data_IF_865363456999
#
_entry.id   IF_865363456999
#
_cell.length_a   1.000
_cell.length_b   1.000
_cell.length_c   1.000
_cell.angle_alpha   90.00
_cell.angle_beta   90.00
_cell.angle_gamma   90.00
#
_symmetry.space_group_name_H-M   'P 1'
#
loop_
_entity.id
_entity.type
_entity.pdbx_description
1 polymer ?
#
# COMPACT_ATOMS: atom_id res chain seq x y z
N UNK A 1 -11.56 31.06 0.00
CA UNK A 1 -11.71 32.28 0.52
C UNK A 1 -12.97 31.67 0.96
N UNK A 2 -13.94 30.70 2.51
CA UNK A 2 -15.24 30.58 2.67
C UNK A 2 -15.15 30.90 3.87
N UNK A 3 -15.82 31.87 4.08
CA UNK A 3 -16.59 33.23 5.29
C UNK A 3 -17.46 32.13 6.28
N UNK A 4 -16.78 32.54 7.44
CA UNK A 4 -17.44 31.94 8.64
C UNK A 4 -17.91 33.64 9.29
N UNK A 5 -19.51 33.07 8.81
CA UNK A 5 -19.91 34.39 10.06
C UNK A 5 -20.90 33.52 10.86
N UNK A 6 -20.14 34.25 12.38
CA UNK A 6 -20.74 33.65 13.45
C UNK A 6 -22.08 33.95 13.99
N UNK A 7 -22.82 33.11 14.95
CA UNK A 7 -23.85 33.16 15.80
C UNK A 7 -23.42 32.59 17.30
N UNK A 8 -23.54 33.66 18.08
CA UNK A 8 -22.80 33.73 19.57
C UNK A 8 -24.30 33.34 20.26
N UNK A 9 -24.41 32.51 21.56
CA UNK A 9 -25.43 32.34 22.41
C UNK A 9 -25.47 31.36 23.22
N UNK A 10 -24.90 31.78 24.16
CA UNK A 10 -25.63 30.55 25.61
C UNK A 10 -24.32 30.48 27.00
N UNK A 11 -23.72 31.50 27.66
CA UNK A 11 -23.04 31.32 28.46
C UNK A 11 -23.50 30.62 29.89
N UNK A 12 -23.43 29.38 30.12
CA UNK A 12 -23.50 28.71 31.36
C UNK A 12 -22.51 28.39 31.98
N UNK A 13 -21.98 29.35 33.17
CA UNK A 13 -21.38 29.12 34.15
C UNK A 13 -21.60 27.69 35.23
N UNK A 14 -20.74 26.56 35.36
CA UNK A 14 -20.93 25.96 36.90
C UNK A 14 -19.57 25.38 37.06
N UNK A 15 -18.27 25.78 37.70
CA UNK A 15 -17.40 25.66 38.76
C UNK A 15 -17.15 24.31 38.56
N UNK A 16 -15.93 23.77 39.14
CA UNK A 16 -15.40 23.29 39.88
C UNK A 16 -14.90 21.39 39.43
N UNK A 17 -13.66 21.27 39.01
CA UNK A 17 -13.19 19.70 38.52
C UNK A 17 -12.14 19.59 37.74
N UNK A 18 -10.93 19.28 38.76
CA UNK A 18 -9.32 19.08 38.26
C UNK A 18 -9.71 17.85 37.76
N UNK A 19 -10.43 17.04 37.52
CA UNK A 19 -10.42 15.88 36.85
C UNK A 19 -9.86 14.96 35.48
N UNK A 20 -8.71 14.61 35.32
CA UNK A 20 -8.46 14.57 33.79
C UNK A 20 -9.16 13.71 33.66
N UNK A 21 -10.53 14.12 32.79
CA UNK A 21 -11.13 13.50 31.99
C UNK A 21 -10.74 13.22 30.68
N UNK A 22 -10.38 11.54 30.60
CA UNK A 22 -9.70 11.06 29.04
C UNK A 22 -10.56 11.42 28.27
N UNK A 23 -10.58 12.36 27.20
CA UNK A 23 -11.63 12.33 26.29
C UNK A 23 -12.53 11.46 26.10
N UNK A 24 -13.49 11.52 25.21
CA UNK A 24 -14.48 10.90 25.43
C UNK A 24 -14.25 10.76 23.53
N UNK A 25 -14.31 9.68 23.18
CA UNK A 25 -13.83 9.03 21.78
C UNK A 25 -15.28 9.37 21.23
N UNK A 26 -15.01 9.80 20.09
CA UNK A 26 -15.90 9.89 19.23
C UNK A 26 -16.50 8.95 18.73
N UNK A 27 -18.22 9.01 18.70
CA UNK A 27 -18.83 7.73 17.86
C UNK A 27 -18.36 6.94 16.73
N UNK A 28 -17.89 8.26 15.68
CA UNK A 28 -17.54 7.24 14.77
C UNK A 28 -16.51 6.72 14.90
N UNK A 29 -15.77 6.73 15.53
CA UNK A 29 -14.69 5.28 15.58
C UNK A 29 -14.60 4.35 16.75
N UNK A 30 -15.64 4.12 17.30
CA UNK A 30 -15.95 3.21 17.96
C UNK A 30 -16.19 1.60 17.03
N UNK A 31 -16.09 0.60 18.13
CA UNK A 31 -16.12 -0.71 17.37
C UNK A 31 -14.81 -1.21 16.34
N UNK A 32 -14.18 -0.53 16.21
CA UNK A 32 -12.96 -0.42 15.48
C UNK A 32 -11.76 0.36 15.54
N UNK A 33 -11.41 0.98 16.29
CA UNK A 33 -10.52 1.32 16.94
C UNK A 33 -10.54 1.01 18.87
N UNK A 34 -9.03 1.16 18.80
CA UNK A 34 -8.23 0.93 20.26
C UNK A 34 -7.31 2.30 20.75
N UNK A 35 -7.80 2.65 21.74
CA UNK A 35 -6.78 3.67 22.35
C UNK A 35 -5.92 3.32 23.04
N UNK A 36 -4.39 3.25 23.05
CA UNK A 36 -3.85 2.42 24.37
C UNK A 36 -3.48 3.49 25.69
N UNK A 37 -2.95 2.99 26.67
CA UNK A 37 -2.64 4.03 27.58
C UNK A 37 -2.02 5.22 27.24
N UNK A 38 -0.70 4.67 26.21
CA UNK A 38 0.59 5.42 25.75
C UNK A 38 -0.39 6.72 25.16
N UNK A 39 -1.70 7.08 24.67
CA UNK A 39 -1.74 7.81 23.38
C UNK A 39 -1.74 7.49 22.07
N UNK A 40 -1.48 5.64 22.04
CA UNK A 40 -1.39 5.57 20.40
C UNK A 40 -2.81 5.01 20.36
N UNK A 41 -3.52 5.31 18.86
CA UNK A 41 -4.64 4.79 17.90
C UNK A 41 -4.02 3.89 17.62
N UNK A 42 -5.05 2.15 17.53
CA UNK A 42 -5.17 1.36 16.74
C UNK A 42 -6.44 1.01 16.28
N UNK A 43 -6.59 0.92 14.62
CA UNK A 43 -7.44 0.55 13.46
C UNK A 43 -7.13 -0.73 13.39
N UNK A 44 -8.01 -1.86 14.01
CA UNK A 44 -8.83 -3.05 13.86
C UNK A 44 -10.14 -3.47 13.29
N UNK A 45 -9.85 -4.48 12.25
CA UNK A 45 -10.97 -5.06 11.70
C UNK A 45 -12.04 -5.40 13.10
N UNK A 46 -13.20 -5.06 12.97
CA UNK A 46 -14.53 -5.64 13.17
C UNK A 46 -13.97 -6.67 14.35
N UNK A 47 -14.63 -6.35 15.43
CA UNK A 47 -14.96 -7.68 16.64
C UNK A 47 -14.86 -9.12 16.09
N UNK A 48 -16.00 -9.49 15.60
CA UNK A 48 -16.67 -10.48 14.95
C UNK A 48 -15.49 -11.50 13.79
N UNK A 49 -14.72 -10.51 13.34
CA UNK A 49 -14.31 -10.71 12.16
C UNK A 49 -13.11 -11.43 12.96
N UNK A 50 -12.72 -11.06 13.94
CA UNK A 50 -11.28 -11.19 14.51
C UNK A 50 -11.31 -12.41 15.23
N UNK A 51 -12.32 -12.46 15.94
CA UNK A 51 -13.26 -13.89 16.78
C UNK A 51 -12.91 -15.30 15.24
N UNK A 52 -13.72 -14.76 14.23
CA UNK A 52 -13.62 -15.76 13.90
C UNK A 52 -12.33 -16.16 12.81
N UNK A 53 -11.41 -15.49 12.43
CA UNK A 53 -10.14 -15.35 12.41
C UNK A 53 -9.35 -16.16 12.94
N UNK A 54 -9.40 -15.57 13.98
CA UNK A 54 -8.43 -16.48 15.88
C UNK A 54 -9.00 -17.62 15.82
N UNK A 55 -10.71 -18.23 15.55
CA UNK A 55 -10.97 -19.75 15.43
C UNK A 55 -9.95 -20.50 14.47
N UNK A 56 -10.34 -19.73 13.41
CA UNK A 56 -9.73 -20.42 12.39
C UNK A 56 -8.07 -20.45 12.51
N UNK A 57 -7.25 -19.76 13.00
CA UNK A 57 -5.72 -19.78 13.22
C UNK A 57 -5.39 -20.84 13.66
N UNK A 58 -6.29 -21.13 15.27
CA UNK A 58 -5.82 -21.76 16.37
C UNK A 58 -6.55 -23.33 15.67
N UNK A 59 -7.40 -23.69 15.37
CA UNK A 59 -8.05 -24.81 14.53
C UNK A 59 -6.95 -25.37 13.64
N UNK A 60 -6.97 -24.71 12.74
CA UNK A 60 -5.49 -24.59 12.15
C UNK A 60 -4.29 -25.09 12.36
N UNK A 61 -3.67 -23.99 13.44
CA UNK A 61 -2.25 -24.50 13.94
C UNK A 61 -2.68 -25.90 14.84
N UNK A 62 -3.37 -26.00 15.40
CA UNK A 62 -3.21 -27.32 16.04
C UNK A 62 -3.02 -28.40 15.32
N UNK A 63 -3.87 -28.27 14.18
CA UNK A 63 -4.51 -29.61 13.63
C UNK A 63 -2.87 -29.86 12.66
N UNK A 64 -2.43 -28.62 12.08
CA UNK A 64 -0.87 -28.17 11.62
C UNK A 64 -0.22 -28.89 12.10
N UNK A 65 0.11 -29.05 13.59
CA UNK A 65 1.30 -29.45 14.63
C UNK A 65 0.47 -31.06 14.08
N UNK A 66 -0.37 -31.51 14.80
CA UNK A 66 -0.78 -32.96 15.08
C UNK A 66 -0.38 -33.57 13.51
N UNK A 67 -0.73 -33.00 12.39
CA UNK A 67 -0.67 -33.96 11.02
C UNK A 67 0.42 -33.55 10.89
N UNK A 68 1.09 -32.33 10.97
CA UNK A 68 3.14 -32.62 10.66
C UNK A 68 3.79 -33.62 11.78
N UNK A 69 3.29 -33.83 12.96
CA UNK A 69 3.65 -34.94 13.75
C UNK A 69 3.78 -36.04 13.16
N UNK A 70 2.14 -36.94 12.77
CA UNK A 70 2.20 -37.43 11.68
C UNK A 70 2.97 -37.80 10.50
N UNK A 71 2.88 -36.70 10.10
CA UNK A 71 3.47 -37.09 8.56
C UNK A 71 5.09 -37.13 9.15
N UNK A 72 5.74 -36.65 10.42
CA UNK A 72 6.83 -36.86 10.79
C UNK A 72 7.42 -38.67 11.07
N UNK A 73 6.13 -39.05 11.46
CA UNK A 73 6.31 -40.34 11.67
C UNK A 73 6.42 -41.29 10.71
N UNK A 74 5.07 -41.27 9.96
CA UNK A 74 5.06 -41.54 8.73
C UNK A 74 5.99 -41.38 7.69
N UNK A 75 7.36 -40.52 7.51
CA UNK A 75 8.20 -40.59 6.38
C UNK A 75 9.53 -41.49 7.01
N UNK A 76 9.45 -41.71 8.52
CA UNK A 76 10.40 -42.73 9.19
C UNK A 76 10.05 -44.37 8.82
N UNK A 77 8.40 -44.09 8.87
CA UNK A 77 7.96 -45.25 8.91
C UNK A 77 7.85 -46.08 7.38
N UNK A 78 8.55 -45.39 6.08
CA UNK A 78 7.82 -45.58 4.80
C UNK A 78 6.61 -45.63 3.99
N UNK A 79 5.41 -45.05 4.85
CA UNK A 79 4.54 -45.21 4.28
C UNK A 79 3.72 -43.63 4.12
N UNK A 80 3.75 -43.40 2.41
CA UNK A 80 3.36 -41.94 1.93
C UNK A 80 1.63 -42.11 2.24
N UNK A 81 0.75 -41.47 2.93
CA UNK A 81 -0.56 -41.31 3.15
C UNK A 81 -1.11 -40.01 2.55
N UNK A 82 -1.46 -40.01 1.19
CA UNK A 82 -1.54 -38.92 0.85
C UNK A 82 -2.66 -38.24 0.86
N UNK A 83 -3.71 -38.39 1.40
CA UNK A 83 -4.54 -38.43 1.69
C UNK A 83 -4.21 -37.02 3.50
N UNK A 84 -3.46 -37.69 3.94
CA UNK A 84 -3.16 -36.16 5.39
C UNK A 84 -2.20 -35.03 4.68
N UNK A 85 -1.79 -35.01 3.51
CA UNK A 85 -1.07 -34.04 2.30
C UNK A 85 -1.85 -32.78 1.86
N UNK A 86 -3.03 -34.14 2.00
CA UNK A 86 -4.41 -32.93 1.22
C UNK A 86 -5.16 -32.18 2.15
N UNK A 87 -5.35 -32.71 3.63
CA UNK A 87 -5.99 -31.73 4.84
C UNK A 87 -5.15 -30.95 5.41
N UNK A 88 -3.29 -31.20 5.57
CA UNK A 88 -2.76 -30.22 5.58
C UNK A 88 -2.91 -29.11 4.74
N UNK A 89 -2.70 -29.12 3.36
CA UNK A 89 -2.93 -27.80 2.24
C UNK A 89 -3.89 -27.50 2.52
N UNK A 90 -5.53 -28.10 2.72
CA UNK A 90 -6.61 -27.20 3.01
C UNK A 90 -6.90 -26.69 4.32
N UNK A 91 -6.00 -26.93 5.44
CA UNK A 91 -6.06 -26.13 6.55
C UNK A 91 -5.46 -24.94 6.40
N UNK A 92 -4.13 -24.98 5.76
CA UNK A 92 -2.86 -24.45 5.42
C UNK A 92 -3.72 -22.88 5.19
N UNK A 93 -4.82 -23.02 4.11
CA UNK A 93 -4.82 -21.77 3.66
C UNK A 93 -5.86 -20.87 4.52
N UNK A 94 -6.98 -21.36 5.20
CA UNK A 94 -7.84 -20.62 6.34
C UNK A 94 -6.50 -20.13 7.35
N UNK A 95 -5.48 -20.94 7.58
CA UNK A 95 -4.98 -21.00 9.04
C UNK A 95 -3.92 -19.62 8.48
N UNK A 96 -3.27 -19.64 7.42
CA UNK A 96 -2.74 -18.10 6.70
C UNK A 96 -3.60 -16.85 6.79
N UNK A 97 -4.97 -17.13 6.44
CA UNK A 97 -5.92 -16.16 6.26
C UNK A 97 -6.10 -15.68 7.70
N UNK A 98 -5.98 -16.25 8.84
CA UNK A 98 -6.87 -16.08 9.67
C UNK A 98 -5.49 -15.63 10.73
N UNK A 99 -4.20 -15.87 10.50
CA UNK A 99 -3.15 -15.14 10.68
C UNK A 99 -3.01 -13.24 10.13
N UNK A 100 -3.19 -13.67 9.03
CA UNK A 100 -3.30 -12.53 8.25
C UNK A 100 -4.01 -11.55 8.89
N UNK A 101 -5.34 -12.03 8.98
CA UNK A 101 -6.36 -11.24 9.36
C UNK A 101 -6.15 -10.34 11.06
N UNK A 102 -5.35 -11.25 11.82
CA UNK A 102 -5.64 -10.58 13.20
C UNK A 102 -3.80 -9.99 13.29
N UNK A 103 -3.06 -9.91 12.53
CA UNK A 103 -1.93 -9.23 12.57
C UNK A 103 -2.08 -7.98 11.61
N UNK A 104 -3.39 -7.83 10.77
CA UNK A 104 -3.91 -6.35 10.28
C UNK A 104 -3.65 -5.68 10.68
N UNK A 105 -3.31 -4.68 11.19
CA UNK A 105 -3.63 -3.43 12.52
C UNK A 105 -2.88 -2.08 11.36
N UNK A 106 -3.42 -0.61 11.40
CA UNK A 106 -2.54 0.29 11.57
C UNK A 106 -2.81 0.57 13.04
N UNK A 107 -1.00 1.04 13.06
CA UNK A 107 -1.06 1.78 14.64
C UNK A 107 -0.72 3.29 14.09
N UNK A 108 -1.41 4.15 15.19
CA UNK A 108 -1.76 6.35 14.52
C UNK A 108 -0.61 6.02 15.84
N UNK A 109 0.39 6.79 16.27
CA UNK A 109 1.70 7.29 16.82
C UNK A 109 1.97 8.70 16.72
N UNK A 110 2.73 9.11 17.79
CA UNK A 110 3.09 10.49 17.31
C UNK A 110 4.32 10.63 16.07
N UNK A 111 5.26 9.18 16.38
CA UNK A 111 6.55 8.84 15.62
C UNK A 111 5.84 8.54 13.86
N UNK A 112 4.25 8.58 13.68
CA UNK A 112 3.50 8.37 12.99
C UNK A 112 2.80 6.90 12.78
N UNK A 113 2.14 6.79 11.14
CA UNK A 113 1.39 5.65 10.74
C UNK A 113 1.86 4.45 10.57
N UNK A 114 1.84 3.70 11.19
CA UNK A 114 2.18 2.08 11.38
C UNK A 114 1.52 1.45 11.18
N UNK A 115 1.91 0.46 9.50
CA UNK A 115 0.69 -0.59 9.07
C UNK A 115 1.59 -2.15 8.81
N UNK A 116 0.86 -2.20 9.82
CA UNK A 116 1.22 -3.84 9.83
C UNK A 116 0.50 -5.28 9.36
N UNK A 117 0.97 -5.84 8.64
CA UNK A 117 0.45 -7.16 7.38
C UNK A 117 1.20 -8.03 7.64
N UNK A 118 0.65 -9.17 7.12
CA UNK A 118 1.68 -10.77 7.87
C UNK A 118 2.80 -10.64 6.93
N UNK A 119 2.73 -10.26 5.92
CA UNK A 119 4.42 -10.06 5.80
C UNK A 119 5.30 -8.88 5.98
N UNK A 120 4.55 -7.71 6.22
CA UNK A 120 5.68 -7.06 6.50
C UNK A 120 4.86 -5.26 7.45
N UNK A 121 5.84 -4.72 8.01
CA UNK A 121 5.16 -3.95 8.72
C UNK A 121 6.13 -2.66 8.16
N UNK A 122 5.24 -1.34 7.84
CA UNK A 122 5.69 -0.15 7.41
C UNK A 122 5.16 0.97 8.09
N UNK A 123 6.07 1.90 8.46
CA UNK A 123 6.09 2.85 9.20
C UNK A 123 6.48 3.65 8.12
N UNK A 124 5.02 4.96 8.32
CA UNK A 124 5.59 6.33 7.33
C UNK A 124 4.95 7.34 8.29
N UNK A 125 6.19 8.40 8.68
CA UNK A 125 6.13 9.84 9.04
C UNK A 125 5.07 10.28 8.84
N UNK A 126 4.29 11.04 9.84
CA UNK A 126 3.82 12.24 9.57
C UNK A 126 3.50 13.19 8.35
N UNK A 127 4.56 13.81 8.18
CA UNK A 127 5.39 14.08 7.23
C UNK A 127 5.00 13.80 5.73
N UNK A 128 5.12 12.77 5.91
CA UNK A 128 4.42 12.02 3.90
C UNK A 128 3.23 11.65 3.93
N UNK A 129 2.29 11.92 5.44
CA UNK A 129 1.08 11.20 5.09
C UNK A 129 -0.07 12.19 5.47
N UNK A 130 0.24 13.65 5.79
CA UNK A 130 -0.44 14.48 6.41
C UNK A 130 -1.96 14.71 5.39
N UNK A 131 -1.59 15.03 4.03
CA UNK A 131 -2.66 15.49 3.24
C UNK A 131 -2.91 14.58 2.03
N UNK A 132 -2.87 12.95 2.73
CA UNK A 132 -3.00 12.16 1.75
C UNK A 132 -3.67 10.68 2.15
N UNK A 133 -4.77 11.00 2.93
CA UNK A 133 -5.57 10.86 3.68
C UNK A 133 -7.00 11.06 2.67
N UNK A 134 -7.71 9.65 1.97
CA UNK A 134 -8.34 9.54 1.20
C UNK A 134 -9.34 9.02 1.32
N UNK A 135 -10.63 8.79 1.20
CA UNK A 135 -11.82 7.17 0.81
C UNK A 135 -11.32 6.81 -0.54
N UNK A 136 -11.32 5.18 -0.45
CA UNK A 136 -11.19 4.24 -1.61
C UNK A 136 -13.24 4.06 -1.26
N UNK A 137 -14.07 4.32 -2.12
CA UNK A 137 -15.47 3.76 -1.97
C UNK A 137 -15.35 3.04 -3.42
N UNK A 138 -15.78 1.36 -2.82
CA UNK A 138 -15.95 0.16 -3.95
C UNK A 138 -17.12 0.36 -3.95
N UNK A 139 -18.13 0.45 -5.26
CA UNK A 139 -19.35 1.06 -5.51
C UNK A 139 -19.10 -0.18 -6.48
N UNK A 140 -20.43 -1.31 -5.45
CA UNK A 140 -20.46 -2.73 -6.32
C UNK A 140 -21.99 -2.40 -6.40
N UNK A 141 -22.74 -1.31 -7.35
CA UNK A 141 -23.58 -1.21 -8.28
C UNK A 141 -23.44 -1.92 -9.47
N UNK A 142 -24.56 -2.82 -9.26
CA UNK A 142 -25.23 -3.19 -11.14
C UNK A 142 -25.93 -1.98 -11.57
N UNK A 143 -25.53 -1.59 -13.08
CA UNK A 143 -26.56 -0.53 -13.89
C UNK A 143 -28.22 -1.60 -13.46
N UNK A 144 -28.72 -0.06 -12.74
CA UNK A 144 -30.53 -0.58 -12.72
C UNK A 144 -30.73 -1.57 -11.40
N UNK A 145 -30.01 -1.14 -10.43
CA UNK A 145 -30.28 -2.12 -8.94
C UNK A 145 -30.23 -0.81 -7.66
N UNK A 146 -31.31 -0.38 -7.09
CA UNK A 146 -31.23 0.46 -6.20
C UNK A 146 -30.76 -0.74 -4.67
N UNK A 147 -30.17 -0.57 -4.87
CA UNK A 147 -29.26 -1.65 -3.65
C UNK A 147 -27.69 -1.91 -3.29
N UNK A 148 -26.71 -1.01 -3.92
CA UNK A 148 -25.38 -1.34 -4.26
C UNK A 148 -25.03 -1.60 -2.67
N UNK A 149 -24.01 -2.69 -2.83
CA UNK A 149 -23.27 -2.57 -1.55
C UNK A 149 -21.75 -1.52 -1.39
N UNK A 150 -21.75 -0.79 -1.15
CA UNK A 150 -20.87 0.69 -0.92
C UNK A 150 -19.70 -0.03 0.14
N UNK A 151 -18.53 -0.29 -0.40
CA UNK A 151 -17.73 -0.38 0.54
C UNK A 151 -17.01 0.96 0.51
N UNK A 152 -16.95 1.43 2.00
CA UNK A 152 -15.42 2.83 2.33
C UNK A 152 -14.68 2.43 2.63
N UNK A 153 -13.74 2.96 2.30
CA UNK A 153 -12.27 2.37 3.72
C UNK A 153 -11.73 3.83 3.28
N UNK A 154 -10.43 3.84 4.13
CA UNK A 154 -9.42 4.85 4.27
C UNK A 154 -8.58 4.31 4.22
N UNK A 155 -7.68 5.33 2.66
CA UNK A 155 -6.20 5.09 2.05
C UNK A 155 -5.21 5.92 2.39
N UNK A 156 -4.42 5.83 2.30
CA UNK A 156 -3.35 7.02 1.77
C UNK A 156 -2.90 6.60 0.50
N UNK A 157 -2.70 7.87 -0.39
CA UNK A 157 -2.36 8.15 -1.57
C UNK A 157 -0.74 7.98 -1.64
N UNK A 158 -0.15 7.52 -2.37
CA UNK A 158 1.40 7.37 -2.67
C UNK A 158 2.10 7.80 -3.92
N UNK A 159 1.85 9.12 -3.71
CA UNK A 159 2.73 9.59 -4.92
C UNK A 159 1.40 10.24 -5.64
N UNK A 160 0.55 9.48 -6.57
CA UNK A 160 -0.40 9.72 -7.20
C UNK A 160 -1.21 8.72 -7.19
N UNK A 161 -3.14 8.93 -7.53
CA UNK A 161 -4.31 8.63 -7.15
C UNK A 161 -4.24 7.15 -7.62
N UNK A 162 -3.18 6.98 -9.10
CA UNK A 162 -3.09 5.31 -9.05
C UNK A 162 -2.97 4.23 -7.99
N UNK A 163 -1.78 4.66 -7.02
CA UNK A 163 -1.40 4.19 -6.30
C UNK A 163 -1.93 4.39 -4.60
N UNK A 164 -2.79 3.57 -4.50
CA UNK A 164 -3.91 4.01 -2.90
C UNK A 164 -2.91 2.54 -1.76
N UNK A 165 -2.58 3.31 -1.06
CA UNK A 165 -1.85 1.98 -0.37
C UNK A 165 -3.58 2.18 1.11
N UNK A 166 -3.87 1.01 1.23
CA UNK A 166 -5.43 0.41 2.02
C UNK A 166 -5.03 0.08 3.32
N UNK A 167 -5.12 1.10 3.91
CA UNK A 167 -4.46 1.19 5.62
C UNK A 167 -5.25 -0.52 6.27
N UNK A 168 -4.51 -1.10 6.78
CA UNK A 168 -4.61 -2.44 7.49
C UNK A 168 -5.36 -2.35 8.33
N UNK A 169 -6.64 -3.05 8.51
CA UNK A 169 -7.72 -3.15 9.98
C UNK A 169 -8.88 -1.96 9.19
N UNK A 170 -8.66 -1.03 9.03
CA UNK A 170 -9.58 0.31 8.22
C UNK A 170 -10.82 -0.30 7.32
N UNK A 171 -11.63 -1.38 7.27
CA UNK A 171 -13.14 -1.56 7.09
C UNK A 171 -13.93 -0.95 7.59
N UNK A 172 -14.47 0.19 7.14
CA UNK A 172 -15.94 0.75 7.48
C UNK A 172 -17.38 0.09 6.89
N UNK A 173 -17.35 -0.87 7.54
CA UNK A 173 -18.66 -1.41 7.22
C UNK A 173 -18.84 -1.84 5.95
N UNK A 174 -19.98 -3.13 5.72
CA UNK A 174 -20.74 -3.71 4.62
C UNK A 174 -22.14 -2.85 4.74
N UNK A 175 -22.54 -2.03 4.54
CA UNK A 175 -24.25 -1.65 4.92
C UNK A 175 -24.89 -0.98 3.65
N UNK A 176 -26.13 -1.73 3.90
CA UNK A 176 -26.91 -1.07 2.59
C UNK A 176 -26.81 0.38 2.44
N UNK A 177 -26.90 1.23 3.34
CA UNK A 177 -26.77 2.34 3.57
C UNK A 177 -25.34 3.12 3.68
N UNK A 178 -25.70 4.62 3.40
CA UNK A 178 -24.50 5.48 3.49
C UNK A 178 -22.91 5.10 3.99
N UNK A 179 -22.37 4.18 3.20
CA UNK A 179 -21.20 4.12 3.74
C UNK A 179 -20.24 5.53 3.82
N UNK A 180 -20.41 5.82 2.73
CA UNK A 180 -19.61 7.04 2.74
C UNK A 180 -19.84 8.25 3.53
N UNK A 181 -20.77 8.54 4.13
CA UNK A 181 -20.83 9.28 4.81
C UNK A 181 -20.03 8.62 6.05
N UNK A 182 -20.71 7.74 7.10
CA UNK A 182 -19.96 7.24 8.01
C UNK A 182 -18.73 7.25 7.54
N UNK A 183 -17.65 6.74 6.62
CA UNK A 183 -16.25 7.24 6.20
C UNK A 183 -15.84 8.01 6.84
N UNK A 184 -16.46 9.29 6.09
CA UNK A 184 -16.15 10.90 5.98
C UNK A 184 -16.02 11.12 7.28
N UNK A 185 -16.67 10.35 8.67
CA UNK A 185 -17.10 11.06 9.74
C UNK A 185 -16.06 10.29 10.43
N UNK A 186 -15.68 9.38 10.04
CA UNK A 186 -14.48 8.53 10.83
C UNK A 186 -13.35 8.99 10.35
N UNK A 187 -12.64 9.42 8.89
CA UNK A 187 -11.82 10.05 9.00
C UNK A 187 -11.70 10.98 9.49
N UNK A 188 -12.48 12.41 9.23
CA UNK A 188 -12.86 13.27 10.24
C UNK A 188 -12.13 13.30 11.41
N UNK A 189 -12.65 12.04 12.16
CA UNK A 189 -12.74 11.99 13.59
C UNK A 189 -11.28 11.54 13.95
N UNK A 190 -10.48 10.75 13.07
CA UNK A 190 -8.89 10.42 13.06
C UNK A 190 -8.12 11.77 12.78
N UNK A 191 -8.48 12.52 11.82
CA UNK A 191 -7.55 13.42 11.62
C UNK A 191 -7.68 14.37 12.80
N UNK A 192 -8.98 14.66 13.33
CA UNK A 192 -9.25 15.63 14.31
C UNK A 192 -8.75 14.99 15.96
N UNK A 193 -8.40 13.54 15.91
CA UNK A 193 -7.62 12.85 17.33
C UNK A 193 -6.17 13.09 16.65
N UNK A 194 -5.60 12.94 15.53
CA UNK A 194 -3.87 13.12 15.25
C UNK A 194 -3.55 14.69 15.61
N UNK A 195 -4.63 16.04 14.98
CA UNK A 195 -4.48 17.18 15.24
C UNK A 195 -4.51 17.54 16.81
N UNK A 196 -5.38 17.16 17.52
CA UNK A 196 -5.38 17.52 18.62
C UNK A 196 -3.91 16.97 19.48
N UNK A 197 -3.47 15.59 19.45
CA UNK A 197 -2.07 15.35 20.09
C UNK A 197 -0.93 15.91 19.55
N UNK A 198 -1.40 16.72 18.60
CA UNK A 198 -0.18 17.76 18.43
C UNK A 198 0.80 17.00 17.15
N UNK A 199 0.09 15.79 16.26
CA UNK A 199 1.41 14.69 15.60
C UNK A 199 1.36 15.22 14.48
N UNK A 200 0.72 16.65 14.26
CA UNK A 200 0.85 17.08 12.69
C UNK A 200 1.33 18.61 12.67
N UNK A 201 2.36 18.61 12.37
CA UNK A 201 3.15 19.95 11.90
C UNK A 201 2.33 20.67 10.45
N UNK A 202 1.65 21.23 10.63
CA UNK A 202 0.75 21.92 9.62
C UNK A 202 1.30 22.87 8.55
N UNK A 203 2.65 23.23 9.03
CA UNK A 203 2.82 23.90 7.70
C UNK A 203 4.29 23.61 6.75
N UNK A 204 4.51 23.36 5.43
CA UNK A 204 4.98 23.08 4.27
C UNK A 204 6.12 23.87 4.52
N UNK A 205 6.04 25.13 5.08
CA UNK A 205 7.17 26.34 5.25
C UNK A 205 8.10 25.48 6.40
N UNK A 206 7.85 24.84 7.47
CA UNK A 206 8.61 24.19 8.48
C UNK A 206 9.71 23.56 7.75
N UNK A 207 9.18 22.90 6.72
CA UNK A 207 10.11 21.74 6.46
C UNK A 207 11.01 22.20 6.23
N UNK A 208 12.73 21.60 7.11
CA UNK A 208 13.61 22.02 7.04
C UNK A 208 14.71 20.68 6.10
N UNK A 209 15.58 20.98 5.74
CA UNK A 209 16.60 20.10 5.05
C UNK A 209 16.78 18.80 5.80
N UNK A 210 16.23 17.43 5.18
CA UNK A 210 16.97 16.65 5.86
C UNK A 210 18.22 16.10 5.71
N UNK A 211 18.66 15.45 6.48
CA UNK A 211 20.54 15.37 6.14
C UNK A 211 20.42 14.21 5.78
N UNK A 212 19.79 13.97 5.78
CA UNK A 212 20.04 11.98 5.20
C UNK A 212 19.49 12.05 3.59
N UNK A 213 18.48 13.27 3.32
CA UNK A 213 18.16 13.19 1.44
C UNK A 213 18.79 13.77 1.34
N UNK A 214 19.85 15.13 1.36
CA UNK A 214 20.56 16.04 1.15
C UNK A 214 21.81 15.00 0.85
N UNK A 215 22.50 14.44 1.74
CA UNK A 215 23.56 13.12 1.62
C UNK A 215 23.01 12.11 0.59
N UNK A 216 22.14 11.59 0.61
CA UNK A 216 21.51 10.63 -0.66
C UNK A 216 21.51 11.39 -1.82
N UNK A 217 20.78 12.34 -1.88
CA UNK A 217 21.31 13.02 -3.23
C UNK A 217 22.94 13.09 -3.73
N UNK A 218 23.53 13.89 -2.57
CA UNK A 218 24.84 14.11 -3.42
C UNK A 218 25.86 12.40 -3.30
N UNK A 219 25.43 11.42 -3.05
CA UNK A 219 25.52 9.87 -3.08
C UNK A 219 25.30 9.34 -4.08
N UNK A 220 24.69 9.91 -5.43
CA UNK A 220 24.02 9.40 -6.19
C UNK A 220 24.61 7.94 -6.86
N UNK A 221 26.23 8.35 -7.06
CA UNK A 221 26.74 7.28 -7.80
C UNK A 221 26.78 7.26 -9.50
N UNK A 222 26.59 8.51 -9.57
CA UNK A 222 26.20 9.13 -11.13
C UNK A 222 26.96 8.09 -12.30
N UNK A 223 28.60 8.09 -11.84
CA UNK A 223 29.83 8.00 -12.60
C UNK A 223 29.40 6.76 -12.96
N UNK A 224 28.92 5.59 -12.51
CA UNK A 224 28.95 4.45 -12.79
C UNK A 224 27.97 3.93 -14.02
N UNK A 225 26.75 5.31 -14.16
CA UNK A 225 25.41 4.64 -14.63
C UNK A 225 26.05 5.76 -16.08
N UNK A 226 27.04 7.01 -15.78
CA UNK A 226 26.85 8.12 -17.28
C UNK A 226 27.67 7.35 -18.20
N UNK A 227 28.75 6.02 -18.04
CA UNK A 227 29.13 5.51 -18.54
C UNK A 227 28.66 4.40 -19.57
N UNK A 228 27.52 4.66 -19.62
CA UNK A 228 26.81 3.21 -20.12
C UNK A 228 26.15 4.03 -21.13
N UNK A 229 25.64 3.92 -22.58
CA UNK A 229 25.14 4.47 -23.86
C UNK A 229 23.46 4.41 -23.34
N UNK A 230 23.27 3.21 -22.43
CA UNK A 230 21.85 3.64 -21.78
C UNK A 230 21.21 2.26 -20.83
N UNK A 231 20.47 3.20 -19.73
CA UNK A 231 20.34 2.59 -18.83
C UNK A 231 18.90 2.00 -18.57
N UNK A 232 18.84 0.86 -18.24
CA UNK A 232 17.86 0.00 -18.16
C UNK A 232 17.42 -0.26 -16.76
N UNK A 233 16.34 -0.05 -15.92
CA UNK A 233 15.80 -0.47 -14.59
C UNK A 233 14.47 -1.50 -14.89
N UNK A 234 14.55 -2.72 -14.14
CA UNK A 234 13.68 -3.35 -13.83
C UNK A 234 13.16 -4.00 -12.47
N UNK A 235 12.97 -2.68 -11.52
CA UNK A 235 12.85 -3.44 -10.71
C UNK A 235 11.35 -3.02 -10.32
N UNK A 236 10.71 -4.55 -9.74
CA UNK A 236 9.38 -4.53 -9.23
C UNK A 236 9.15 -3.44 -8.16
N UNK A 237 7.71 -3.31 -8.55
CA UNK A 237 6.47 -2.62 -7.63
C UNK A 237 6.70 -3.41 -6.25
N UNK A 238 7.50 -3.62 -5.40
CA UNK A 238 6.96 -4.80 -4.06
C UNK A 238 6.29 -4.82 -3.24
N UNK A 239 6.35 -3.44 -3.27
CA UNK A 239 4.95 -2.68 -2.23
C UNK A 239 3.94 -3.58 -2.57
N UNK A 240 3.47 -3.32 -4.02
CA UNK A 240 2.03 -3.53 -4.76
C UNK A 240 1.88 -4.77 -5.01
N UNK A 241 3.24 -5.74 -5.11
CA UNK A 241 3.35 -7.51 -4.89
C UNK A 241 2.78 -8.36 -3.62
N UNK A 242 3.50 -7.23 -2.73
CA UNK A 242 3.35 -7.56 -1.07
C UNK A 242 1.72 -7.09 -0.44
N UNK A 243 1.21 -6.18 -1.38
CA UNK A 243 -0.12 -5.89 -1.12
C UNK A 243 -0.88 -6.90 -1.75
N UNK A 244 -0.84 -7.41 -2.85
CA UNK A 244 -1.74 -8.17 -3.83
C UNK A 244 -1.49 -9.69 -3.00
N UNK A 245 -0.51 -10.11 -2.86
CA UNK A 245 -0.49 -11.45 -2.09
C UNK A 245 -1.31 -11.09 -0.43
N UNK A 246 -1.10 -10.34 0.40
CA UNK A 246 -1.07 -10.20 1.66
C UNK A 246 -2.95 -9.94 1.35
N UNK A 247 -3.46 -9.18 0.22
CA UNK A 247 -4.75 -9.15 -0.01
C UNK A 247 -5.71 -10.32 -0.04
N UNK A 248 -5.12 -11.14 -0.14
CA UNK A 248 -6.21 -12.42 -0.34
C UNK A 248 -5.63 -13.36 -1.78
N UNK A 249 -4.43 -12.68 -2.48
CA UNK A 249 -3.38 -13.35 -3.57
C UNK A 249 -3.03 -14.26 -2.94
N UNK A 250 -2.30 -14.67 -2.17
CA UNK A 250 -1.74 -16.21 -1.38
C UNK A 250 -2.78 -16.86 -1.03
N UNK A 251 -4.38 -16.27 -0.59
CA UNK A 251 -4.83 -17.52 -0.36
C UNK A 251 -5.27 -18.11 -1.78
N UNK A 252 -5.93 -17.59 -3.15
CA UNK A 252 -6.32 -18.05 -3.99
C UNK A 252 -4.93 -18.64 -4.63
N UNK A 253 -3.75 -17.95 -4.72
CA UNK A 253 -2.17 -19.19 -5.51
C UNK A 253 -2.54 -19.95 -4.54
N UNK A 254 -2.63 -20.17 -3.46
CA UNK A 254 -2.71 -21.29 -2.81
C UNK A 254 -3.69 -22.42 -2.82
N UNK A 255 -5.13 -21.87 -3.24
CA UNK A 255 -6.55 -22.13 -3.60
C UNK A 255 -6.64 -23.20 -4.69
N UNK A 256 -5.37 -22.67 -5.56
CA UNK A 256 -5.19 -22.79 -7.11
C UNK A 256 -4.23 -24.62 -7.09
N UNK A 257 -2.84 -23.86 -6.37
CA UNK A 257 -2.11 -25.55 -5.97
C UNK A 257 -2.89 -26.09 -5.82
N UNK A 258 -3.92 -26.12 -4.34
CA UNK A 258 -4.67 -27.04 -3.72
C UNK A 258 -5.65 -28.08 -5.22
N UNK A 259 -6.23 -27.02 -6.18
CA UNK A 259 -6.71 -27.69 -6.65
C UNK A 259 -6.18 -28.49 -8.09
N UNK A 260 -4.88 -28.33 -8.43
CA UNK A 260 -3.67 -28.76 -9.05
C UNK A 260 -3.32 -30.20 -8.33
N UNK A 261 -3.05 -30.12 -7.34
CA UNK A 261 -2.88 -31.61 -6.75
C UNK A 261 -4.00 -32.24 -6.07
N UNK A 262 -4.95 -31.64 -6.50
CA UNK A 262 -6.29 -33.03 -5.95
C UNK A 262 -6.54 -33.41 -7.37
N UNK A 263 -6.43 -32.59 -8.56
CA UNK A 263 -6.46 -33.07 -9.87
C UNK A 263 -5.45 -34.54 -10.12
N UNK A 264 -4.34 -34.03 -10.01
CA UNK A 264 -3.20 -35.17 -10.23
C UNK A 264 -3.75 -36.36 -9.55
N UNK A 265 -3.84 -36.12 -8.43
CA UNK A 265 -3.71 -37.30 -7.30
C UNK A 265 -4.99 -38.20 -7.93
N UNK A 266 -6.40 -37.63 -8.28
CA UNK A 266 -7.32 -38.47 -8.62
C UNK A 266 -6.95 -39.06 -10.41
N UNK A 267 -6.49 -38.26 -10.99
CA UNK A 267 -6.08 -38.90 -12.17
C UNK A 267 -4.89 -39.97 -11.98
N UNK A 268 -3.76 -39.65 -11.45
CA UNK A 268 -2.77 -40.50 -11.62
C UNK A 268 -2.17 -41.60 -10.65
N UNK A 269 -2.82 -41.34 -9.76
CA UNK A 269 -2.51 -42.08 -8.36
C UNK A 269 -3.46 -42.97 -7.83
N UNK A 270 -4.66 -42.82 -8.42
CA UNK A 270 -5.94 -43.76 -7.57
C UNK A 270 -5.73 -44.99 -8.17
N UNK A 271 -5.58 -45.84 -7.97
CA UNK A 271 -5.42 -47.27 -8.72
C UNK A 271 -6.43 -48.32 -8.37
N UNK A 272 -7.43 -47.76 -7.88
CA UNK A 272 -8.98 -47.94 -8.28
C UNK A 272 -9.90 -47.53 -9.54
N UNK A 273 -10.60 -48.20 -10.17
CA UNK A 273 -11.32 -47.84 -11.54
C UNK A 273 -11.70 -46.54 -11.09
N UNK A 274 -11.16 -45.25 -11.47
CA UNK A 274 -11.79 -44.29 -11.07
C UNK A 274 -13.27 -43.59 -11.74
N UNK A 275 -14.19 -43.37 -10.92
CA UNK A 275 -15.42 -43.55 -11.22
C UNK A 275 -15.23 -42.14 -12.82
N UNK A 276 -16.62 -42.61 -13.65
CA UNK A 276 -16.61 -41.12 -14.38
C UNK A 276 -17.06 -40.20 -13.56
N UNK A 277 -17.68 -39.76 -12.39
CA UNK A 277 -17.85 -38.65 -11.48
C UNK A 277 -16.54 -38.21 -10.95
N UNK A 278 -15.47 -39.10 -10.51
CA UNK A 278 -14.26 -38.38 -10.03
C UNK A 278 -13.20 -37.73 -10.99
N UNK A 279 -13.64 -38.56 -12.12
CA UNK A 279 -12.81 -37.74 -13.16
C UNK A 279 -13.35 -36.03 -13.95
N UNK A 280 -14.34 -36.09 -13.67
CA UNK A 280 -15.28 -35.11 -14.13
C UNK A 280 -15.08 -33.74 -12.61
N UNK A 281 -15.35 -33.91 -11.59
CA UNK A 281 -14.22 -33.33 -10.24
C UNK A 281 -12.58 -33.21 -10.65
N UNK A 282 -12.03 -34.12 -11.84
CA UNK A 282 -10.77 -33.51 -11.39
C UNK A 282 -10.61 -32.67 -12.53
N UNK A 283 -11.29 -32.94 -13.67
CA UNK A 283 -11.39 -32.22 -14.80
C UNK A 283 -12.03 -30.27 -14.42
N UNK A 284 -12.52 -30.40 -13.79
CA UNK A 284 -13.11 -28.99 -13.48
C UNK A 284 -12.34 -29.13 -12.32
N UNK A 285 -11.73 -29.25 -11.16
CA UNK A 285 -10.35 -28.61 -10.46
C UNK A 285 -9.32 -28.44 -11.31
N UNK A 286 -8.68 -28.71 -12.01
CA UNK A 286 -7.91 -28.60 -13.14
C UNK A 286 -8.23 -27.31 -13.63
N UNK A 287 -9.49 -27.01 -13.98
CA UNK A 287 -10.15 -25.74 -14.56
C UNK A 287 -9.87 -24.70 -13.99
N UNK A 288 -10.50 -25.20 -12.70
CA UNK A 288 -10.68 -23.71 -11.67
C UNK A 288 -9.53 -23.48 -11.16
N UNK A 289 -7.81 -24.04 -10.99
CA UNK A 289 -6.80 -24.17 -10.61
C UNK A 289 -6.91 -22.47 -11.44
N UNK A 290 -6.24 -22.43 -12.49
CA UNK A 290 -5.64 -21.43 -13.46
C UNK A 290 -6.71 -20.34 -12.81
N UNK A 291 -7.92 -20.46 -13.26
CA UNK A 291 -9.19 -19.41 -12.72
C UNK A 291 -8.85 -18.78 -11.66
N UNK A 292 -8.46 -19.66 -10.76
CA UNK A 292 -8.57 -18.93 -8.97
C UNK A 292 -6.63 -17.72 -9.14
N UNK A 293 -6.21 -18.28 -9.82
CA UNK A 293 -4.58 -18.07 -9.74
C UNK A 293 -4.54 -16.91 -11.04
N UNK A 294 -5.74 -16.88 -12.02
CA UNK A 294 -5.25 -15.73 -12.87
C UNK A 294 -5.24 -14.30 -12.42
N UNK A 295 -6.49 -13.94 -11.67
CA UNK A 295 -6.14 -12.77 -11.01
C UNK A 295 -4.99 -11.95 -10.32
N UNK A 296 -5.00 -12.90 -9.44
CA UNK A 296 -3.66 -12.62 -8.71
C UNK A 296 -2.09 -12.50 -9.57
N UNK A 297 -1.92 -13.27 -10.43
CA UNK A 297 -0.71 -13.44 -11.07
C UNK A 297 -0.53 -12.25 -12.21
N UNK A 298 -2.01 -11.97 -12.68
CA UNK A 298 -2.16 -10.60 -13.34
C UNK A 298 -1.71 -9.67 -12.99
N UNK A 299 -2.25 -9.47 -12.07
CA UNK A 299 -1.68 -8.01 -10.60
C UNK A 299 -0.34 -7.92 -10.80
N UNK A 300 0.10 -9.27 -10.04
CA UNK A 300 1.93 -8.88 -9.74
C UNK A 300 2.61 -8.78 -11.48
N UNK A 301 1.88 -9.12 -12.72
CA UNK A 301 2.90 -9.55 -13.57
C UNK A 301 3.04 -7.77 -14.04
N UNK A 302 1.74 -6.94 -13.56
CA UNK A 302 1.65 -5.94 -14.12
C UNK A 302 2.55 -4.74 -13.10
N UNK A 303 3.02 -5.14 -12.04
CA UNK A 303 4.01 -4.47 -11.03
C UNK A 303 5.64 -4.53 -11.60
N UNK A 304 6.03 -5.05 -12.74
CA UNK A 304 7.09 -5.51 -13.58
C UNK A 304 6.81 -4.80 -14.83
N UNK A 305 7.11 -3.65 -14.74
CA UNK A 305 7.53 -2.89 -15.53
C UNK A 305 9.43 -2.35 -15.81
N UNK A 306 9.53 -2.06 -16.89
CA UNK A 306 10.77 -1.81 -17.22
C UNK A 306 10.99 -0.44 -17.75
N UNK A 307 11.50 0.15 -17.07
CA UNK A 307 12.31 1.73 -17.41
C UNK A 307 12.98 1.55 -18.10
N UNK A 308 13.06 2.79 -19.05
CA UNK A 308 14.47 2.84 -20.40
C UNK A 308 15.06 4.95 -20.40
N UNK A 309 16.11 4.84 -19.82
CA UNK A 309 16.43 5.90 -20.11
C UNK A 309 17.50 5.48 -21.47
N UNK A 310 17.48 6.53 -22.42
CA UNK A 310 18.12 6.70 -23.49
C UNK A 310 18.06 8.10 -23.93
N UNK A 311 18.60 9.05 -25.24
CA UNK A 311 19.01 9.98 -25.53
C UNK A 311 18.06 10.74 -26.12
N UNK A 312 16.92 9.82 -26.63
CA UNK A 312 15.72 9.88 -27.29
C UNK A 312 14.73 10.51 -25.94
N UNK A 313 14.95 9.92 -24.80
CA UNK A 313 13.72 10.20 -23.40
C UNK A 313 13.89 8.89 -22.89
N UNK A 314 12.48 9.19 -21.58
CA UNK A 314 12.81 7.96 -20.33
C UNK A 314 11.54 6.67 -21.06
N UNK A 315 11.80 5.97 -21.27
CA UNK A 315 10.11 5.12 -21.82
C UNK A 315 10.15 4.31 -19.90
N UNK A 316 8.29 4.35 -20.08
CA UNK A 316 8.29 3.44 -18.63
C UNK A 316 7.29 2.64 -19.21
N UNK A 317 7.81 1.32 -19.29
CA UNK A 317 6.49 0.46 -20.14
C UNK A 317 6.31 0.65 -21.71
N UNK A 318 4.65 1.13 -21.60
CA UNK A 318 4.63 1.40 -23.40
C UNK A 318 4.21 3.19 -23.19
N UNK A 319 4.73 3.51 -22.19
CA UNK A 319 5.29 5.20 -22.04
C UNK A 319 6.01 5.46 -22.31
N UNK A 320 6.26 6.76 -23.25
CA UNK A 320 7.51 7.80 -23.38
C UNK A 320 7.30 8.97 -23.33
N UNK A 321 8.17 9.68 -21.93
CA UNK A 321 8.05 10.91 -21.99
C UNK A 321 9.72 11.30 -22.37
N UNK A 322 9.80 12.18 -22.87
CA UNK A 322 10.92 13.82 -23.47
C UNK A 322 11.30 13.52 -22.52
N UNK A 323 13.02 13.84 -22.65
CA UNK A 323 13.73 14.62 -21.19
C UNK A 323 13.03 16.20 -20.67
N UNK A 324 12.82 16.32 -19.42
CA UNK A 324 12.27 17.51 -18.64
C UNK A 324 13.28 18.66 -19.05
N UNK A 325 13.02 19.33 -19.04
CA UNK A 325 13.87 21.06 -19.00
C UNK A 325 14.73 21.41 -18.01
N UNK A 326 14.51 21.00 -16.91
CA UNK A 326 14.64 21.55 -15.54
C UNK A 326 14.98 19.93 -14.40
N UNK A 327 15.87 19.87 -14.03
CA UNK A 327 16.08 18.85 -12.70
C UNK A 327 15.05 18.81 -12.49
N UNK A 328 14.15 20.13 -11.41
CA UNK A 328 12.64 19.96 -10.82
C UNK A 328 11.82 18.91 -11.65
N UNK A 329 11.73 18.64 -12.87
CA UNK A 329 10.84 17.85 -13.36
C UNK A 329 11.32 16.68 -13.35
N UNK A 330 12.14 16.22 -12.91
CA UNK A 330 11.76 15.27 -12.08
C UNK A 330 12.21 14.78 -10.72
N UNK A 331 11.18 14.28 -9.76
CA UNK A 331 10.88 14.16 -8.18
C UNK A 331 10.86 12.75 -8.04
N UNK A 332 10.62 12.69 -6.82
CA UNK A 332 10.38 11.75 -6.02
C UNK A 332 9.20 11.82 -5.29
N UNK A 333 8.26 10.61 -5.38
CA UNK A 333 6.71 11.00 -4.54
C UNK A 333 6.61 9.81 -3.92
N UNK A 334 6.47 9.48 -2.47
CA UNK A 334 5.88 8.63 -1.96
C UNK A 334 7.33 7.62 -1.64
N UNK A 335 7.18 6.63 -2.68
CA UNK A 335 7.84 5.83 -3.07
C UNK A 335 8.52 5.78 -4.33
N UNK A 336 7.97 6.15 -5.18
CA UNK A 336 8.18 6.14 -6.58
C UNK A 336 9.00 7.80 -7.24
N UNK A 337 9.53 7.53 -8.43
CA UNK A 337 9.89 8.49 -9.24
C UNK A 337 9.31 8.70 -10.33
N UNK A 338 9.31 10.41 -10.69
CA UNK A 338 7.99 10.91 -11.42
C UNK A 338 8.48 12.04 -12.73
N UNK A 339 8.05 12.01 -13.33
CA UNK A 339 8.74 12.80 -14.52
C UNK A 339 7.52 13.88 -15.26
N UNK A 340 8.07 15.06 -14.81
CA UNK A 340 6.57 15.82 -15.59
C UNK A 340 7.13 16.71 -17.11
N UNK A 341 5.76 16.43 -17.29
CA UNK A 341 5.56 16.75 -19.16
C UNK A 341 5.19 18.17 -18.99
N UNK A 342 5.73 18.92 -20.14
CA UNK A 342 5.71 20.28 -19.95
C UNK A 342 4.15 21.04 -20.05
N UNK A 343 3.57 20.40 -19.68
CA UNK A 343 1.99 20.61 -19.54
C UNK A 343 1.39 20.56 -18.48
N UNK A 344 2.22 20.07 -17.33
CA UNK A 344 2.25 20.01 -15.45
C UNK A 344 1.62 18.44 -15.82
N UNK A 345 1.20 17.38 -17.01
CA UNK A 345 0.85 16.18 -16.58
C UNK A 345 2.37 15.55 -16.00
N UNK A 346 2.20 14.10 -15.23
CA UNK A 346 3.28 13.54 -15.06
C UNK A 346 3.55 12.04 -15.15
N UNK A 347 4.39 11.21 -15.07
CA UNK A 347 4.68 9.81 -15.53
C UNK A 347 5.20 9.39 -14.48
N UNK A 348 4.30 8.11 -13.65
CA UNK A 348 5.64 7.62 -12.84
C UNK A 348 6.18 6.71 -13.13
N UNK A 349 7.55 6.38 -12.61
CA UNK A 349 8.42 5.43 -13.28
C UNK A 349 8.62 4.09 -12.46
N UNK A 350 7.82 3.16 -12.42
CA UNK A 350 7.13 2.23 -11.40
C UNK A 350 8.55 1.49 -11.51
N UNK A 351 9.36 1.16 -13.00
CA UNK A 351 10.53 0.24 -13.20
C UNK A 351 11.82 0.65 -12.97
N UNK A 352 11.59 2.06 -12.12
CA UNK A 352 13.00 2.09 -11.75
C UNK A 352 12.34 2.73 -10.03
N UNK A 353 12.09 1.71 -9.34
CA UNK A 353 12.04 1.97 -7.61
C UNK A 353 12.55 0.79 -7.00
N UNK A 354 12.20 1.08 -5.85
CA UNK A 354 13.48 0.78 -4.65
C UNK A 354 12.88 -1.51 -4.04
N UNK A 355 13.85 -2.32 -4.19
CA UNK A 355 13.36 -3.28 -3.81
C UNK A 355 13.07 -3.65 -1.41
N UNK A 356 13.73 -3.01 -1.28
CA UNK A 356 14.21 -3.16 0.14
C UNK A 356 14.78 -2.37 0.71
N UNK A 357 14.37 -2.25 2.40
CA UNK A 357 14.29 -0.73 3.53
C UNK A 357 12.98 -0.44 3.82
N UNK A 358 13.32 0.45 5.15
CA UNK A 358 12.21 1.30 5.26
C UNK A 358 11.99 2.52 4.04
N UNK A 359 10.93 2.75 4.34
CA UNK A 359 10.09 3.74 4.05
C UNK A 359 10.93 4.87 3.50
N UNK A 360 11.77 5.28 4.66
CA UNK A 360 12.97 6.47 4.78
C UNK A 360 14.25 5.85 3.97
N UNK A 361 14.74 4.75 3.87
CA UNK A 361 15.88 4.45 3.27
C UNK A 361 15.17 4.00 1.54
N UNK A 362 14.38 4.10 1.28
CA UNK A 362 13.46 3.44 -0.11
C UNK A 362 13.50 5.27 -0.23
N UNK A 363 12.67 6.04 0.22
CA UNK A 363 13.01 7.31 -0.10
C UNK A 363 14.81 7.75 -0.07
N UNK A 364 15.68 7.49 0.54
CA UNK A 364 16.58 7.98 0.34
C UNK A 364 17.50 7.54 -1.09
N UNK A 365 17.12 6.18 -1.18
CA UNK A 365 17.49 5.77 -2.86
C UNK A 365 17.09 6.26 -4.02
N UNK A 366 15.73 6.78 -3.48
CA UNK A 366 14.88 7.00 -4.96
C UNK A 366 15.78 8.30 -5.30
N UNK A 367 15.81 9.44 -4.01
CA UNK A 367 16.36 10.79 -4.34
C UNK A 367 17.72 10.39 -5.28
N UNK A 368 18.58 9.49 -4.48
CA UNK A 368 20.07 9.13 -5.17
C UNK A 368 19.53 8.73 -6.64
N UNK A 369 18.85 7.93 -6.78
CA UNK A 369 18.55 7.71 -8.11
C UNK A 369 18.41 8.23 -9.27
N UNK A 370 17.22 9.58 -8.57
CA UNK A 370 16.64 10.36 -9.16
C UNK A 370 17.89 11.74 -9.79
N UNK A 371 18.72 11.23 -9.04
CA UNK A 371 19.79 12.51 -9.52
C UNK A 371 20.60 11.94 -10.07
N UNK A 372 20.46 10.48 -10.44
CA UNK A 372 21.56 9.65 -11.54
C UNK A 372 20.92 9.63 -12.44
N UNK A 373 19.74 9.45 -12.28
CA UNK A 373 18.97 9.86 -13.95
C UNK A 373 19.32 10.91 -14.74
N UNK A 374 18.38 12.07 -13.72
CA UNK A 374 19.19 13.52 -14.33
C UNK A 374 20.93 13.71 -14.91
N UNK A 375 21.28 13.45 -14.18
CA UNK A 375 22.88 13.39 -14.85
C UNK A 375 23.52 12.88 -15.59
N UNK A 376 22.83 11.65 -15.79
CA UNK A 376 23.24 10.89 -17.08
C UNK A 376 22.30 11.36 -18.54
N UNK A 377 20.90 12.03 -18.06
CA UNK A 377 20.63 12.71 -19.19
C UNK A 377 21.46 14.01 -19.88
N UNK A 378 22.03 14.49 -18.69
CA UNK A 378 23.00 15.97 -18.66
C UNK A 378 24.33 15.61 -19.74
N UNK A 379 24.88 14.46 -18.80
CA UNK A 379 26.59 14.08 -19.28
C UNK A 379 26.23 13.65 -20.72
N UNK A 380 25.17 13.00 -20.99
CA UNK A 380 24.52 12.28 -22.76
C UNK A 380 24.51 13.71 -23.44
N UNK A 381 24.16 14.90 -22.95
CA UNK A 381 23.44 15.91 -23.99
C UNK A 381 21.60 16.14 -24.36
N UNK A 382 21.24 14.97 -23.03
CA UNK A 382 19.73 14.91 -23.33
C UNK A 382 18.93 15.67 -23.10
N UNK A 383 19.72 16.28 -21.93
CA UNK A 383 19.08 17.70 -21.28
C UNK A 383 19.88 18.34 -20.73
N UNK A 384 19.41 19.76 -20.76
CA UNK A 384 20.38 20.87 -20.07
C UNK A 384 19.63 21.48 -18.81
N UNK A 385 19.54 22.21 -17.66
CA UNK A 385 19.26 22.80 -16.21
C UNK A 385 18.84 23.79 -17.47
N UNK A 386 17.29 24.57 -17.45
CA UNK A 386 16.81 25.44 -17.64
C UNK A 386 16.68 26.72 -16.84
N UNK A 387 16.40 25.31 -15.21
CA UNK A 387 15.46 26.63 -14.00
C UNK A 387 14.00 26.51 -14.20
N UNK A 388 13.82 26.53 -15.24
CA UNK A 388 12.39 26.60 -15.47
C UNK A 388 10.98 25.38 -14.66
N UNK A 389 10.44 26.00 -14.17
CA UNK A 389 9.74 25.33 -13.00
C UNK A 389 8.60 25.09 -13.39
N UNK A 390 8.08 23.59 -13.50
CA UNK A 390 6.18 23.93 -14.40
C UNK A 390 6.11 22.96 -13.05
N UNK A 391 4.77 23.29 -12.89
CA UNK A 391 3.39 23.15 -11.53
C UNK A 391 3.20 21.83 -12.22
N UNK A 392 2.63 21.53 -10.87
CA UNK A 392 1.85 19.89 -11.23
C UNK A 392 0.63 20.12 -11.32
N UNK A 393 -0.58 19.66 -12.24
CA UNK A 393 -1.91 19.76 -12.66
C UNK A 393 -2.48 19.33 -11.21
N UNK A 394 -1.66 18.80 -10.30
CA UNK A 394 -2.44 18.08 -8.88
C UNK A 394 -2.05 18.77 -7.71
N UNK A 395 -2.49 19.46 -6.91
CA UNK A 395 -2.28 20.36 -5.82
C UNK A 395 -1.42 19.49 -4.95
N UNK A 396 -2.31 18.25 -4.30
CA UNK A 396 -1.54 17.67 -3.76
C UNK A 396 -0.39 16.45 -3.69
N UNK A 397 -0.07 16.40 -5.16
CA UNK A 397 0.70 16.16 -5.89
C UNK A 397 2.40 17.22 -6.00
N UNK A 398 1.36 18.60 -5.91
CA UNK A 398 2.52 19.15 -6.13
C UNK A 398 3.01 19.97 -4.79
N UNK A 399 2.00 20.02 -3.47
CA UNK A 399 2.70 20.07 -2.35
C UNK A 399 3.67 18.90 -1.54
N UNK A 400 3.53 17.44 -2.37
CA UNK A 400 4.46 16.66 -2.02
C UNK A 400 5.85 16.76 -2.73
N UNK A 401 6.10 17.46 -3.79
CA UNK A 401 7.15 17.74 -4.69
C UNK A 401 7.85 18.53 -3.65
N UNK A 402 7.02 19.57 -3.39
CA UNK A 402 7.39 20.98 -2.92
C UNK A 402 8.38 20.44 -1.72
N UNK A 403 7.32 19.73 -0.41
CA UNK A 403 7.76 19.29 0.64
C UNK A 403 9.38 18.61 -0.09
N UNK A 404 9.08 17.43 -0.49
CA UNK A 404 10.42 16.56 -0.81
C UNK A 404 11.80 17.53 -1.70
N UNK A 405 11.66 18.40 -2.38
CA UNK A 405 12.19 19.88 -3.07
C UNK A 405 12.80 20.20 -1.50
N UNK A 406 12.22 20.84 -0.77
CA UNK A 406 12.84 21.41 0.60
C UNK A 406 13.77 20.91 1.01
N UNK A 407 13.30 19.08 1.40
CA UNK A 407 14.01 18.50 2.15
C UNK A 407 15.59 17.57 1.51
N UNK A 408 15.61 17.54 0.41
CA UNK A 408 16.89 17.40 -0.12
C UNK A 408 17.30 18.60 -0.73
N UNK A 409 17.13 19.79 -0.07
CA UNK A 409 17.77 21.44 -0.65
C UNK A 409 17.85 21.58 -1.66
N UNK A 410 16.77 21.44 -2.71
CA UNK A 410 16.25 22.27 -3.79
C UNK A 410 15.57 23.82 -3.43
N UNK A 411 16.10 24.47 -3.97
CA UNK A 411 15.03 25.79 -4.28
C UNK A 411 13.71 25.47 -4.86
N UNK A 412 12.94 25.89 -3.54
CA UNK A 412 11.28 25.89 -4.45
C UNK A 412 10.96 27.09 -4.58
N UNK A 413 10.53 27.47 -5.82
CA UNK A 413 9.76 28.66 -6.37
C UNK A 413 8.34 29.00 -5.70
N UNK A 414 8.11 30.05 -4.86
CA UNK A 414 7.10 30.64 -4.26
C UNK A 414 5.41 30.10 -4.83
N UNK A 415 4.97 29.85 -4.65
CA UNK A 415 3.42 29.98 -5.36
C UNK A 415 2.95 31.14 -5.41
N UNK A 416 3.17 31.46 -6.27
CA UNK A 416 2.56 33.42 -6.85
C UNK A 416 3.66 33.71 -7.74
N UNK A 417 5.17 33.44 -7.72
CA UNK A 417 6.09 33.88 -8.61
C UNK A 417 5.14 33.12 -9.87
N UNK A 418 5.47 34.37 -10.99
CA UNK A 418 5.33 33.52 -12.12
C UNK A 418 6.47 33.24 -12.72
N UNK A 419 6.87 32.39 -13.61
CA UNK A 419 7.78 31.94 -14.04
C UNK A 419 8.66 32.47 -15.47
#
# INVERSE_FOLDING_TARGET
>A
MISFTSRSGGAGNTSGGSGSRRPVRNKSLRGWTTETSDGRLILRRSVLVRYVAMAAAVVGVAWMASTGAQLLGSLMSGFYRSDDMYVLMMLSIPTIWGINVTRRRSVLSESGVEMRRLLFTERRPWRSVLSRFTLSTLDVTAPGYEGGIDRTRIVLVNGDRDDLIRLPGCVLGMTLDDSRNRGSAALRAMLNYVRRHGWIVSDAESVHEDPRLVEARQNHGADKMTRKSRVVFCTPVWRRIKEHLCNGGLFLIGLGVLFIFISVQRLFYETASVSDSDRLYAILFLILAPVSMAYPLYKIYGCFQRVVVDDRGIRAGRRTCAWPESRSGLFVAGDRIFVVYGNGKHLALDGAGVTWGSFQRRQEQLVARCEAIWLWGVAHGATRETGRYVPLGNAGMQEEREILERGIGLAVPHRGQPA
#
